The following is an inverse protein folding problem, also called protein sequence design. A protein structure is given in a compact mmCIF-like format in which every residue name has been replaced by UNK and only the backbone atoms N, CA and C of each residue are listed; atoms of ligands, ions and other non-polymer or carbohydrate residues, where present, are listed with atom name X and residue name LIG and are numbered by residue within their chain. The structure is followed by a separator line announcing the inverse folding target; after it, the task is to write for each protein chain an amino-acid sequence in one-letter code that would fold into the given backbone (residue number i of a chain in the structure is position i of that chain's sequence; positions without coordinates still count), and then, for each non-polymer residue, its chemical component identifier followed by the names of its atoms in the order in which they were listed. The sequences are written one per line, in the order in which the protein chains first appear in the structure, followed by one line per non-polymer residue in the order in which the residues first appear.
data_IF_607810403924
#
_entry.id   IF_607810403924
#
_cell.length_a   1.000
_cell.length_b   1.000
_cell.length_c   1.000
_cell.angle_alpha   90.00
_cell.angle_beta   90.00
_cell.angle_gamma   90.00
#
_symmetry.space_group_name_H-M   'P 1'
#
loop_
_entity.id
_entity.type
_entity.pdbx_description
1 polymer ?
#
# COMPACT_ATOMS: atom_id res chain seq x y z
N UNK A 1 4.89 -2.63 13.34
CA UNK A 1 4.32 -1.82 11.32
C UNK A 1 6.02 -1.78 11.31
N UNK A 2 6.05 -2.54 9.81
CA UNK A 2 7.25 -1.54 8.85
C UNK A 2 7.06 -0.34 8.09
N UNK A 3 6.98 1.28 8.55
CA UNK A 3 6.99 1.97 6.90
C UNK A 3 8.13 1.67 6.78
N UNK A 4 7.86 1.99 5.13
CA UNK A 4 8.51 2.68 3.73
C UNK A 4 9.00 3.64 3.37
N UNK A 5 10.47 3.93 2.86
CA UNK A 5 10.88 4.65 2.60
C UNK A 5 10.59 5.76 1.36
N UNK A 6 10.04 6.60 1.29
CA UNK A 6 9.78 7.16 -0.43
C UNK A 6 10.90 7.30 -0.56
N UNK A 7 11.13 7.67 -2.29
CA UNK A 7 11.78 7.75 -3.40
C UNK A 7 13.58 7.91 -2.88
N UNK A 8 13.44 8.92 -1.74
CA UNK A 8 14.39 9.86 -1.11
C UNK A 8 14.42 9.61 0.40
N UNK A 9 15.54 9.56 1.34
CA UNK A 9 14.89 9.53 2.76
C UNK A 9 14.48 10.91 3.37
N UNK A 10 14.83 11.82 3.10
CA UNK A 10 14.46 12.58 3.29
C UNK A 10 13.55 13.81 1.72
N UNK A 11 12.22 13.81 2.04
CA UNK A 11 11.86 14.74 1.06
C UNK A 11 11.96 16.06 1.12
N UNK A 12 12.14 17.15 -0.34
CA UNK A 12 12.53 18.67 -0.04
C UNK A 12 11.38 19.10 -1.09
N UNK A 13 10.99 20.04 -1.12
CA UNK A 13 10.46 21.13 -1.71
C UNK A 13 10.74 22.66 -1.83
N UNK A 14 10.44 22.67 -3.39
CA UNK A 14 11.35 24.01 -3.82
C UNK A 14 9.86 25.04 -4.23
N UNK A 15 10.04 26.46 -4.40
CA UNK A 15 9.00 27.24 -4.89
C UNK A 15 9.19 27.26 -6.18
N UNK A 16 8.58 27.72 -6.91
CA UNK A 16 8.87 27.82 -8.36
C UNK A 16 9.71 28.84 -8.85
N UNK A 17 10.69 29.53 -8.23
CA UNK A 17 11.85 30.10 -8.35
C UNK A 17 12.82 29.31 -7.90
N UNK A 18 12.59 27.94 -7.84
CA UNK A 18 14.10 26.85 -6.98
C UNK A 18 14.38 27.17 -5.37
N UNK A 19 13.70 27.88 -4.80
CA UNK A 19 13.95 28.65 -3.63
C UNK A 19 13.34 27.24 -3.03
N UNK A 20 13.89 27.35 -0.93
CA UNK A 20 13.18 26.29 -0.52
C UNK A 20 11.80 26.14 -0.21
N UNK A 21 10.83 25.75 0.11
CA UNK A 21 9.55 25.91 0.39
C UNK A 21 9.35 25.76 1.98
N UNK A 22 10.12 26.74 2.51
CA UNK A 22 10.21 27.25 3.87
C UNK A 22 8.85 27.11 4.34
N UNK A 23 8.68 26.75 5.65
CA UNK A 23 7.16 26.38 5.98
C UNK A 23 6.21 25.99 5.19
N UNK A 24 6.43 25.31 4.26
CA UNK A 24 5.36 24.45 3.39
C UNK A 24 4.62 23.72 4.05
N UNK A 25 3.86 23.06 3.80
CA UNK A 25 2.43 22.30 4.39
C UNK A 25 1.90 21.03 3.71
N UNK A 26 2.51 20.05 3.74
CA UNK A 26 2.21 18.74 3.22
C UNK A 26 1.27 18.19 4.23
N UNK A 27 0.14 17.73 3.56
CA UNK A 27 -1.23 17.13 3.83
C UNK A 27 -1.47 15.79 2.90
N UNK A 28 -0.84 14.84 4.31
CA UNK A 28 -1.58 13.11 3.44
C UNK A 28 -2.38 12.53 3.92
N UNK A 29 -3.04 11.88 2.85
CA UNK A 29 -4.56 11.53 2.74
C UNK A 29 -4.50 10.03 2.27
N UNK A 30 -5.21 8.88 2.40
CA UNK A 30 -5.46 7.41 2.03
C UNK A 30 -5.72 8.14 0.53
N UNK A 31 -5.42 6.94 -0.18
CA UNK A 31 -5.72 7.54 -1.74
C UNK A 31 -7.09 7.64 -2.28
N UNK A 32 -7.24 8.32 -3.17
CA UNK A 32 -8.57 8.80 -3.51
C UNK A 32 -9.89 9.37 -2.77
N UNK A 33 -8.80 9.64 -1.34
CA UNK A 33 -9.82 10.29 -0.47
C UNK A 33 -9.42 11.71 0.12
N UNK A 34 -10.04 12.26 1.02
CA UNK A 34 -9.94 13.27 1.53
C UNK A 34 -9.48 12.93 3.71
N UNK A 35 -9.13 11.70 3.53
CA UNK A 35 -8.92 11.16 5.20
C UNK A 35 -7.43 10.62 5.40
N UNK A 36 -7.53 11.55 6.69
CA UNK A 36 -5.88 12.03 6.65
C UNK A 36 -5.50 10.47 6.86
N UNK A 37 -4.26 9.89 6.63
CA UNK A 37 -3.30 8.90 6.46
C UNK A 37 -2.17 9.29 7.09
N UNK A 38 -1.65 8.60 8.23
CA UNK A 38 -0.87 9.13 9.05
C UNK A 38 0.62 8.38 7.87
N UNK A 39 1.66 9.25 8.37
CA UNK A 39 3.40 9.24 7.80
C UNK A 39 3.74 9.09 9.09
N UNK A 40 5.14 8.25 9.10
CA UNK A 40 5.83 8.79 10.23
C UNK A 40 7.51 9.49 10.13
N UNK A 41 8.35 9.98 11.30
CA UNK A 41 9.13 10.75 11.21
C UNK A 41 10.47 9.10 10.95
N UNK A 42 10.46 8.11 10.57
CA UNK A 42 11.40 6.82 10.50
C UNK A 42 10.58 5.75 10.26
N UNK A 43 12.28 4.91 9.54
CA UNK A 43 11.63 3.57 9.16
C UNK A 43 10.97 2.73 9.75
N UNK A 44 10.97 2.40 11.63
CA UNK A 44 10.36 1.71 12.53
C UNK A 44 8.91 1.72 12.55
N UNK A 45 8.07 3.24 11.66
CA UNK A 45 6.99 3.64 12.22
C UNK A 45 6.05 3.49 13.56
N UNK A 46 7.08 4.13 14.19
CA UNK A 46 6.14 3.90 15.64
C UNK A 46 6.30 5.34 15.97
N UNK A 47 6.67 6.52 15.34
CA UNK A 47 6.28 7.54 15.37
C UNK A 47 5.55 8.53 14.33
N UNK A 48 4.19 8.85 14.70
CA UNK A 48 3.68 9.22 13.21
C UNK A 48 4.38 10.78 13.08
N UNK A 49 4.04 11.22 11.85
CA UNK A 49 4.28 12.93 11.63
C UNK A 49 3.35 13.77 12.03
N UNK A 50 3.12 14.78 12.30
CA UNK A 50 1.45 15.38 12.57
C UNK A 50 1.41 15.85 10.77
N UNK A 51 0.33 15.93 10.58
CA UNK A 51 -0.81 16.35 9.77
C UNK A 51 -1.27 17.76 9.39
N UNK A 52 -1.07 18.68 8.90
CA UNK A 52 0.35 18.83 7.74
C UNK A 52 1.42 18.33 8.41
N UNK A 53 2.33 17.86 7.85
CA UNK A 53 4.61 17.61 7.85
C UNK A 53 4.31 19.27 7.71
N UNK A 54 5.02 19.97 8.19
CA UNK A 54 5.67 21.32 8.23
C UNK A 54 6.71 21.06 7.88
N UNK A 55 7.28 21.79 7.06
CA UNK A 55 8.74 21.89 6.16
C UNK A 55 9.60 22.54 6.94
N UNK A 56 11.15 22.13 7.32
CA UNK A 56 12.33 22.83 8.09
C UNK A 56 12.65 24.25 7.12
N UNK A 57 13.75 24.94 7.64
CA UNK A 57 13.82 26.13 6.82
C UNK A 57 14.84 25.61 5.67
N UNK A 58 15.21 24.55 5.40
CA UNK A 58 15.49 24.07 4.21
C UNK A 58 14.41 23.43 3.21
N UNK A 59 12.99 23.24 3.41
CA UNK A 59 12.24 22.67 2.73
C UNK A 59 11.83 21.45 2.67
N UNK A 60 12.46 20.81 3.79
CA UNK A 60 12.54 19.35 4.18
C UNK A 60 11.89 19.12 5.32
N UNK A 61 11.29 17.42 4.86
CA UNK A 61 10.71 16.67 6.45
C UNK A 61 11.05 14.70 6.08
N UNK A 62 11.27 14.90 7.37
CA UNK A 62 11.37 12.95 7.11
C UNK A 62 9.80 12.46 7.22
N UNK A 63 9.19 11.67 5.92
CA UNK A 63 8.32 11.56 5.15
C UNK A 63 8.40 9.59 5.03
N UNK A 64 8.43 8.96 5.84
CA UNK A 64 8.28 7.53 5.74
C UNK A 64 6.62 6.77 5.83
N UNK A 65 6.23 6.35 4.65
CA UNK A 65 5.02 5.66 4.36
C UNK A 65 4.59 4.81 5.27
N UNK A 66 3.31 4.09 5.48
CA UNK A 66 2.62 2.89 6.10
C UNK A 66 2.21 1.91 4.81
N UNK A 67 2.22 0.95 4.84
CA UNK A 67 1.97 0.12 3.46
C UNK A 67 0.60 0.17 3.18
N UNK A 68 0.21 1.61 2.53
CA UNK A 68 -1.32 1.76 1.83
C UNK A 68 -0.83 2.51 1.05
N UNK A 69 -1.44 2.90 0.18
CA UNK A 69 -1.34 4.14 -0.88
C UNK A 69 -1.97 5.57 -0.68
N UNK A 70 -1.06 6.81 -0.69
CA UNK A 70 -1.27 8.08 -0.17
C UNK A 70 -1.56 8.73 -1.26
N UNK A 71 -2.41 9.98 -0.87
CA UNK A 71 -2.48 10.82 -1.85
C UNK A 71 -1.94 12.39 -0.82
N UNK A 72 -1.15 13.52 -1.61
CA UNK A 72 -0.58 14.10 -1.05
C UNK A 72 -1.02 15.49 -1.60
N UNK A 73 -0.80 16.56 -0.22
CA UNK A 73 -1.05 17.85 -0.96
C UNK A 73 -0.55 18.94 -0.63
N UNK A 74 0.40 19.40 -1.66
CA UNK A 74 1.16 20.15 -0.61
C UNK A 74 0.92 22.25 -0.82
N UNK A 75 1.07 23.01 -0.15
CA UNK A 75 0.80 24.17 -0.28
C UNK A 75 2.18 24.76 0.74
N UNK A 76 1.99 26.03 0.26
CA UNK A 76 3.51 27.11 0.64
C UNK A 76 2.97 27.89 2.39
N UNK A 77 3.71 28.40 2.77
CA UNK A 77 3.38 28.54 4.43
C UNK A 77 1.99 29.42 4.39
N UNK A 78 1.84 30.45 3.47
CA UNK A 78 0.43 30.99 3.42
C UNK A 78 -0.96 30.06 2.93
N UNK A 79 -0.67 28.68 2.94
CA UNK A 79 -1.96 27.88 2.61
C UNK A 79 -2.34 28.21 0.56
N UNK A 80 -1.50 28.60 -0.10
CA UNK A 80 -1.62 28.54 -1.68
C UNK A 80 -1.03 27.27 -1.28
N UNK A 81 -2.06 26.28 -2.59
CA UNK A 81 -2.34 25.35 -2.97
C UNK A 81 -0.54 25.13 -4.37
N UNK A 82 0.09 24.21 -4.17
CA UNK A 82 0.94 24.34 -4.94
C UNK A 82 0.82 23.01 -5.97
N UNK A 83 0.18 22.09 -4.91
CA UNK A 83 -0.08 20.81 -6.04
C UNK A 83 -0.99 19.57 -5.38
N UNK A 84 -1.38 18.62 -5.67
CA UNK A 84 -1.92 17.30 -5.43
C UNK A 84 -1.88 16.46 -6.13
N UNK A 85 -1.10 15.26 -5.88
CA UNK A 85 -1.07 14.01 -6.25
C UNK A 85 -0.94 12.54 -5.78
N UNK A 86 -2.24 12.04 -5.98
CA UNK A 86 -3.05 10.85 -5.84
C UNK A 86 -2.06 9.37 -6.07
N UNK A 87 -2.17 8.55 -5.27
CA UNK A 87 -1.64 6.88 -5.51
C UNK A 87 -0.07 6.98 -4.93
N UNK A 88 0.43 7.81 -4.26
CA UNK A 88 1.43 7.61 -3.79
C UNK A 88 2.46 6.78 -3.07
N UNK A 89 3.27 5.81 -3.02
CA UNK A 89 3.69 4.47 -2.24
C UNK A 89 3.68 3.47 -3.56
N UNK A 90 3.95 2.21 -2.49
CA UNK A 90 3.97 1.49 -2.90
C UNK A 90 3.07 0.48 -2.23
N UNK A 91 1.98 -0.56 -3.26
CA UNK A 91 1.16 -1.83 -2.06
C UNK A 91 2.16 -2.91 -2.05
N UNK A 92 2.70 -3.09 -1.43
CA UNK A 92 3.53 -4.18 -1.19
C UNK A 92 2.19 -5.74 -1.60
N UNK A 93 2.74 -6.66 -2.51
CA UNK A 93 2.07 -7.23 -2.70
C UNK A 93 2.04 -8.41 -1.12
N UNK A 94 0.63 -8.36 -0.19
CA UNK A 94 0.46 -8.78 0.59
C UNK A 94 0.15 -9.94 0.58
N UNK A 95 1.41 -10.87 1.50
CA UNK A 95 1.36 -12.32 0.67
C UNK A 95 0.26 -12.65 1.61
N UNK A 96 -0.80 -13.47 1.10
CA UNK A 96 -1.52 -13.91 2.31
C UNK A 96 -1.09 -14.83 3.44
N UNK A 97 -1.16 -14.86 4.54
CA UNK A 97 -0.86 -16.35 5.64
C UNK A 97 -1.40 -17.54 4.37
N UNK A 98 -0.36 -18.30 4.75
CA UNK A 98 -0.40 -19.66 4.04
C UNK A 98 -1.95 -19.93 5.21
N UNK A 99 -2.84 -20.45 4.37
CA UNK A 99 -3.89 -21.09 4.83
C UNK A 99 -4.28 -22.59 4.34
N UNK A 100 -4.47 -23.50 5.80
CA UNK A 100 -4.62 -24.65 5.65
C UNK A 100 -5.84 -25.36 5.29
N UNK A 101 -6.66 -26.08 4.41
CA UNK A 101 -7.48 -26.70 3.92
C UNK A 101 -8.23 -27.61 4.61
N UNK A 102 -9.39 -27.09 5.24
CA UNK A 102 -10.53 -28.57 5.34
C UNK A 102 -10.89 -29.12 4.16
N UNK A 103 -11.77 -30.43 4.97
CA UNK A 103 -11.82 -31.03 3.47
C UNK A 103 -12.85 -30.82 2.92
N UNK A 104 -12.97 -30.68 1.42
CA UNK A 104 -13.77 -30.05 0.60
C UNK A 104 -14.06 -28.84 0.15
N UNK A 105 -12.99 -27.99 0.89
CA UNK A 105 -12.95 -26.98 0.98
C UNK A 105 -12.97 -26.31 -0.26
N UNK A 106 -13.38 -25.28 -0.88
CA UNK A 106 -13.18 -24.50 -1.90
C UNK A 106 -12.69 -23.22 -2.42
N UNK A 107 -13.84 -22.35 -1.75
CA UNK A 107 -13.48 -21.07 -1.26
C UNK A 107 -12.23 -20.81 -0.09
N UNK A 108 -11.47 -19.73 -0.51
CA UNK A 108 -10.10 -19.54 0.38
C UNK A 108 -10.50 -17.68 0.41
N UNK A 109 -10.19 -17.30 1.46
CA UNK A 109 -10.40 -16.11 1.58
C UNK A 109 -8.71 -15.20 0.96
N UNK A 110 -8.62 -14.21 0.55
CA UNK A 110 -7.50 -13.57 -0.24
C UNK A 110 -7.26 -12.15 0.39
N UNK A 111 -6.00 -11.60 0.22
CA UNK A 111 -5.83 -10.26 0.41
C UNK A 111 -6.43 -9.25 -0.84
N UNK A 112 -7.28 -8.29 -0.44
CA UNK A 112 -7.81 -7.27 -1.74
C UNK A 112 -6.77 -7.40 -2.79
N UNK A 113 -7.01 -7.46 -4.34
CA UNK A 113 -5.92 -7.65 -5.49
C UNK A 113 -7.12 -7.24 -6.42
N UNK A 114 -6.53 -6.55 -7.31
CA UNK A 114 -7.60 -6.63 -8.95
C UNK A 114 -7.49 -7.64 -9.59
N UNK A 115 -8.57 -7.85 -10.17
CA UNK A 115 -9.02 -9.42 -10.63
C UNK A 115 -8.53 -9.23 -12.19
N UNK A 116 -8.19 -10.29 -12.77
CA UNK A 116 -7.49 -10.82 -14.06
C UNK A 116 -6.55 -11.31 -14.41
N UNK A 117 -6.65 -12.34 -13.00
CA UNK A 117 -5.14 -13.40 -13.04
C UNK A 117 -3.55 -12.87 -12.40
N UNK A 118 -3.91 -11.56 -11.74
CA UNK A 118 -3.08 -11.02 -11.06
C UNK A 118 -2.50 -11.84 -10.05
N UNK A 119 -3.19 -12.87 -9.49
CA UNK A 119 -2.64 -13.66 -8.47
C UNK A 119 -1.92 -15.20 -8.81
N UNK A 120 -0.65 -15.55 -8.16
CA UNK A 120 -0.06 -16.47 -8.04
C UNK A 120 -0.50 -17.39 -7.05
N UNK A 121 -1.33 -18.11 -6.98
CA UNK A 121 -2.02 -19.37 -6.17
C UNK A 121 -0.93 -20.69 -6.55
N UNK A 122 -0.75 -21.01 -5.26
CA UNK A 122 -0.24 -22.65 -4.95
C UNK A 122 -0.76 -23.28 -3.83
N UNK A 123 -0.94 -24.40 -4.47
CA UNK A 123 -1.24 -25.79 -3.56
C UNK A 123 -0.38 -26.96 -3.11
N UNK A 124 0.27 -26.60 -1.78
CA UNK A 124 1.92 -27.67 -1.33
C UNK A 124 2.66 -26.75 -2.17
N UNK A 125 3.09 -25.92 -3.02
CA UNK A 125 4.12 -25.18 -3.57
C UNK A 125 3.59 -25.70 -5.07
N UNK A 126 3.01 -26.50 -5.25
CA UNK A 126 2.72 -26.13 -6.63
C UNK A 126 1.51 -25.34 -7.32
N UNK A 127 2.23 -24.44 -8.53
CA UNK A 127 1.45 -23.40 -9.01
C UNK A 127 0.18 -23.94 -9.45
N UNK A 128 -1.36 -23.10 -9.17
CA UNK A 128 -2.21 -23.65 -9.79
C UNK A 128 -2.64 -22.74 -11.18
N UNK A 129 -3.60 -23.28 -12.23
CA UNK A 129 -3.70 -22.20 -13.21
C UNK A 129 -5.06 -21.83 -13.08
N UNK A 130 -4.86 -20.48 -13.44
CA UNK A 130 -6.18 -19.43 -13.41
C UNK A 130 -6.66 -20.08 -14.31
N UNK A 131 -8.76 -19.85 -14.05
CA UNK A 131 -9.89 -20.72 -14.90
C UNK A 131 -9.64 -21.85 -15.09
N UNK A 132 -8.53 -22.46 -15.03
CA UNK A 132 -8.36 -24.18 -14.95
C UNK A 132 -8.68 -24.84 -13.49
N UNK A 133 -7.63 -24.54 -13.02
CA UNK A 133 -7.65 -24.85 -11.39
C UNK A 133 -8.30 -24.15 -10.19
N UNK A 134 -8.46 -23.10 -10.51
CA UNK A 134 -9.20 -21.95 -9.40
C UNK A 134 -10.10 -20.84 -10.46
N UNK A 135 -10.81 -19.70 -10.18
CA UNK A 135 -11.59 -18.79 -10.50
C UNK A 135 -11.26 -17.87 -9.55
N UNK A 136 -11.01 -16.47 -9.90
CA UNK A 136 -11.37 -15.21 -8.99
C UNK A 136 -12.82 -14.88 -9.17
N UNK A 137 -12.88 -15.41 -7.55
CA UNK A 137 -14.77 -15.18 -7.21
C UNK A 137 -15.35 -13.46 -7.32
N UNK A 138 -14.33 -12.58 -6.53
CA UNK A 138 -14.11 -11.10 -6.26
C UNK A 138 -12.84 -11.01 -6.33
N UNK A 139 -12.15 -9.53 -5.49
CA UNK A 139 -10.94 -8.73 -5.14
C UNK A 139 -10.58 -9.29 -3.82
N UNK A 140 -11.18 -10.11 -3.25
CA UNK A 140 -10.82 -11.01 -1.59
C UNK A 140 -11.26 -12.07 -2.11
N UNK A 141 -11.82 -13.11 -2.99
CA UNK A 141 -11.86 -14.47 -2.73
C UNK A 141 -11.47 -14.89 -4.01
N UNK A 142 -10.98 -16.15 -4.01
CA UNK A 142 -10.84 -16.96 -5.06
C UNK A 142 -11.70 -18.75 -4.37
N UNK A 143 -11.61 -19.27 -5.70
CA UNK A 143 -12.76 -20.57 -5.63
C UNK A 143 -12.23 -21.55 -6.07
N UNK A 144 -11.27 -22.74 -6.33
CA UNK A 144 -10.90 -23.68 -6.73
C UNK A 144 -12.26 -24.53 -7.54
N UNK A 145 -12.05 -25.08 -8.65
CA UNK A 145 -12.72 -25.96 -9.52
C UNK A 145 -12.85 -27.19 -8.37
N UNK A 146 -12.10 -27.95 -8.03
CA UNK A 146 -12.25 -29.24 -7.34
C UNK A 146 -11.73 -28.88 -5.82
N UNK A 147 -12.49 -29.60 -4.52
CA UNK A 147 -12.62 -29.48 -3.08
C UNK A 147 -11.03 -30.23 -2.77
N UNK A 148 -10.10 -29.17 -2.04
CA UNK A 148 -8.99 -28.96 -1.32
C UNK A 148 -8.91 -30.50 -0.07
N UNK A 149 -7.58 -31.25 -0.31
CA UNK A 149 -7.98 -32.32 0.58
C UNK A 149 -7.61 -31.57 1.91
N UNK A 150 -8.02 -32.02 3.34
CA UNK A 150 -7.23 -31.86 4.51
C UNK A 150 -6.05 -31.70 5.27
N UNK A 151 -5.25 -30.55 5.23
CA UNK A 151 -4.04 -30.52 4.64
C UNK A 151 -3.19 -29.41 4.25
N UNK A 152 -3.92 -29.45 2.97
CA UNK A 152 -3.40 -28.56 1.55
C UNK A 152 -3.10 -27.16 2.08
N UNK A 153 -1.55 -26.95 1.88
CA UNK A 153 -1.27 -25.28 2.21
C UNK A 153 -1.55 -24.67 1.24
N UNK A 154 -2.30 -23.82 1.18
CA UNK A 154 -2.73 -22.83 0.27
C UNK A 154 -2.31 -21.34 0.25
N UNK A 155 -1.36 -21.41 -0.18
CA UNK A 155 -0.48 -19.77 -0.56
C UNK A 155 -0.85 -19.40 -1.89
N UNK A 156 -1.47 -17.48 -1.82
CA UNK A 156 -1.70 -16.56 -2.67
C UNK A 156 -0.55 -15.36 -2.60
N UNK A 157 -0.15 -14.85 -3.68
CA UNK A 157 0.65 -13.54 -3.87
C UNK A 157 0.34 -13.03 -5.16
N UNK A 158 0.28 -11.84 -4.81
CA UNK A 158 0.27 -10.74 -5.87
C UNK A 158 1.16 -10.65 -7.03
N UNK A 159 0.90 -10.78 -8.34
CA UNK A 159 1.96 -10.45 -9.20
C UNK A 159 2.24 -9.31 -9.30
#
# INVERSE_FOLDING_TARGET
MSAMLPPVPKVQFFTASGEPLVGGKLYTYAAGTTSPLATYTSSTGNTANANPVILDSRGEADVWLGPSLYKWVLYDANDVLIWSVDGIGTTFAAQAPVQIATGGQTIFTVPEYGLGGYLLVTVNGIVQEYLEDYTETNTTTITFASGRTVGDRVLTRML
#
